data_IF_783942993975
#
_entry.id   IF_783942993975
#
_cell.length_a   1.000
_cell.length_b   1.000
_cell.length_c   1.000
_cell.angle_alpha   90.00
_cell.angle_beta   90.00
_cell.angle_gamma   90.00
#
_symmetry.space_group_name_H-M   'P 1'
#
loop_
_entity.id
_entity.type
_entity.pdbx_description
1 polymer ?
#
# COMPACT_ATOMS: atom_id res chain seq x y z
N UNK A 1 11.44 -0.25 -2.48
CA UNK A 1 12.76 -0.48 -2.12
C UNK A 1 12.99 -1.83 -1.90
N UNK A 2 14.22 -2.20 -0.79
CA UNK A 2 14.26 -3.35 -0.63
C UNK A 2 12.86 -4.44 0.19
N UNK A 3 12.47 -3.27 0.72
CA UNK A 3 11.47 -3.72 1.47
C UNK A 3 10.18 -3.18 1.14
N UNK A 4 8.83 -3.72 1.59
CA UNK A 4 7.31 -3.40 1.22
C UNK A 4 6.32 -3.32 2.29
N UNK A 5 5.57 -2.45 2.94
CA UNK A 5 4.23 -2.49 3.24
C UNK A 5 3.47 -2.82 2.93
N UNK A 6 2.51 -3.81 3.53
CA UNK A 6 1.37 -4.84 2.26
C UNK A 6 0.34 -4.67 3.60
N UNK A 7 -0.92 -3.78 2.56
CA UNK A 7 -2.31 -3.88 3.27
C UNK A 7 -2.80 -5.77 2.84
N UNK A 8 -3.20 -6.31 4.07
CA UNK A 8 -3.80 -7.72 3.57
C UNK A 8 -5.05 -7.38 4.21
N UNK A 9 -6.23 -7.51 3.92
CA UNK A 9 -7.19 -8.09 4.34
C UNK A 9 -7.52 -9.73 4.54
N UNK A 10 -7.98 -9.71 5.94
CA UNK A 10 -7.85 -11.25 6.58
C UNK A 10 -9.46 -11.48 6.10
N UNK A 11 -9.57 -12.56 5.23
CA UNK A 11 -10.52 -13.25 5.16
C UNK A 11 -10.93 -15.09 6.00
N UNK A 12 -12.10 -15.90 5.41
CA UNK A 12 -11.49 -17.06 6.15
C UNK A 12 -10.76 -18.08 5.25
N UNK A 13 -10.08 -17.85 4.45
CA UNK A 13 -9.60 -18.47 4.19
C UNK A 13 -7.80 -18.59 4.21
N UNK A 14 -7.27 -16.99 5.15
CA UNK A 14 -6.53 -17.34 5.95
C UNK A 14 -6.14 -18.53 6.83
N UNK A 15 -4.84 -18.99 6.54
CA UNK A 15 -4.27 -20.21 7.74
C UNK A 15 -4.21 -19.69 8.68
N UNK A 16 -3.90 -18.54 9.07
CA UNK A 16 -3.06 -17.42 10.49
C UNK A 16 -4.64 -16.83 11.10
N UNK A 17 -5.29 -17.16 11.16
CA UNK A 17 -6.52 -16.79 12.05
C UNK A 17 -6.34 -17.46 13.28
N UNK A 18 -6.86 -16.25 13.90
CA UNK A 18 -6.70 -16.70 15.74
C UNK A 18 -5.59 -17.22 15.97
N UNK A 19 -4.49 -16.54 15.35
CA UNK A 19 -2.94 -16.53 15.92
C UNK A 19 -2.67 -15.79 16.29
N UNK A 20 -1.22 -15.51 17.54
CA UNK A 20 -0.86 -14.83 18.18
C UNK A 20 0.26 -14.04 17.12
N UNK A 21 0.69 -12.97 17.02
CA UNK A 21 1.88 -12.18 16.12
C UNK A 21 3.02 -13.12 16.69
N UNK A 22 3.40 -12.98 17.90
CA UNK A 22 4.40 -13.78 18.74
C UNK A 22 4.68 -15.16 17.95
N UNK A 23 3.25 -15.99 17.64
CA UNK A 23 3.05 -17.53 17.14
C UNK A 23 3.60 -17.38 15.74
N UNK A 24 3.06 -16.19 15.01
CA UNK A 24 3.70 -16.43 13.70
C UNK A 24 5.20 -16.07 13.35
N UNK A 25 5.76 -15.19 14.04
CA UNK A 25 6.70 -14.98 14.42
C UNK A 25 8.02 -16.24 14.35
N UNK A 26 7.02 -17.15 15.54
CA UNK A 26 8.23 -18.30 15.89
C UNK A 26 7.65 -19.15 14.65
N UNK A 27 6.14 -19.87 14.16
CA UNK A 27 5.97 -20.50 12.94
C UNK A 27 7.10 -20.13 11.69
N UNK A 28 7.18 -18.61 11.60
CA UNK A 28 7.88 -18.36 10.14
C UNK A 28 9.33 -17.76 10.91
N UNK A 29 9.92 -18.04 11.51
CA UNK A 29 11.55 -17.50 12.13
C UNK A 29 12.09 -16.98 10.99
N UNK A 30 12.44 -17.57 9.76
CA UNK A 30 13.21 -17.12 8.75
C UNK A 30 12.29 -16.46 7.39
N UNK A 31 11.10 -15.82 7.61
CA UNK A 31 10.36 -15.17 7.14
C UNK A 31 11.21 -13.62 7.56
N UNK A 32 11.44 -12.28 6.79
CA UNK A 32 11.65 -11.20 6.86
C UNK A 32 10.27 -10.27 6.77
N UNK A 33 9.20 -10.35 7.75
CA UNK A 33 8.30 -9.76 8.02
C UNK A 33 7.46 -9.66 9.16
N UNK A 34 6.90 -8.59 9.46
CA UNK A 34 6.51 -8.06 10.77
C UNK A 34 5.20 -7.49 10.61
N UNK A 35 4.06 -7.85 11.22
CA UNK A 35 2.98 -7.02 11.24
C UNK A 35 3.02 -5.83 12.20
N UNK A 36 2.86 -4.63 11.70
CA UNK A 36 3.48 -3.38 12.57
C UNK A 36 1.90 -2.66 12.42
N UNK A 37 0.81 -3.03 11.89
CA UNK A 37 -0.55 -2.45 12.00
C UNK A 37 -1.56 -3.06 11.85
N UNK A 38 -2.93 -3.39 12.40
CA UNK A 38 -4.25 -3.89 12.67
C UNK A 38 -4.99 -2.73 12.39
N UNK A 39 -5.90 -2.68 11.40
CA UNK A 39 -7.69 -2.63 11.42
C UNK A 39 -8.55 -3.16 11.77
N UNK A 40 -9.10 -3.23 12.74
CA UNK A 40 -10.22 -3.69 13.17
C UNK A 40 -11.32 -2.27 13.58
N UNK A 41 -12.74 -2.91 12.77
CA UNK A 41 -13.96 -2.43 13.15
C UNK A 41 -13.90 -0.95 13.17
N UNK A 42 -13.24 -0.84 11.84
CA UNK A 42 -12.70 0.84 11.20
C UNK A 42 -11.44 1.13 12.05
N UNK A 43 -10.68 0.87 13.11
CA UNK A 43 -10.02 1.67 14.14
C UNK A 43 -8.75 1.06 13.57
N UNK A 44 -7.69 1.57 13.46
CA UNK A 44 -6.48 1.13 13.41
C UNK A 44 -5.24 1.37 14.75
N UNK A 45 -4.35 0.48 14.89
CA UNK A 45 -3.79 0.34 15.99
C UNK A 45 -2.18 -0.29 16.06
N UNK A 46 -1.68 0.03 16.31
CA UNK A 46 -0.08 -0.45 16.82
C UNK A 46 0.11 -2.00 17.28
N UNK A 47 0.13 -3.13 16.98
CA UNK A 47 -0.27 -4.18 17.97
C UNK A 47 0.92 -4.71 18.90
N UNK A 48 0.23 -5.67 19.78
CA UNK A 48 1.56 -5.85 20.42
C UNK A 48 1.67 -7.39 20.19
N UNK A 49 2.45 -8.18 20.90
CA UNK A 49 3.09 -9.61 20.06
C UNK A 49 2.16 -11.00 20.44
N UNK A 50 1.39 -10.40 21.64
CA UNK A 50 0.01 -11.26 22.03
C UNK A 50 -1.47 -10.87 21.28
N UNK A 51 -1.47 -10.00 20.78
CA UNK A 51 -2.29 -9.50 19.86
C UNK A 51 -2.81 -10.77 18.89
N UNK A 52 -3.84 -10.81 18.29
CA UNK A 52 -4.37 -12.38 17.46
C UNK A 52 -4.78 -11.47 16.60
N UNK A 53 -5.16 -12.03 15.21
CA UNK A 53 -5.87 -11.75 13.66
C UNK A 53 -7.05 -12.58 13.71
N UNK A 54 -7.73 -11.64 13.47
CA UNK A 54 -9.10 -12.44 12.68
C UNK A 54 -10.09 -11.92 11.34
N UNK A 55 -10.59 -12.82 11.18
CA UNK A 55 -11.68 -12.48 9.76
C UNK A 55 -12.34 -11.41 9.91
N UNK A 56 -11.95 -9.94 8.70
CA UNK A 56 -12.18 -8.76 8.99
C UNK A 56 -11.15 -7.82 9.10
N UNK A 57 -10.43 -8.25 9.70
CA UNK A 57 -9.06 -7.58 10.22
C UNK A 57 -8.59 -6.96 8.65
N UNK A 58 -8.08 -5.58 8.69
CA UNK A 58 -6.32 -5.33 7.70
C UNK A 58 -5.46 -5.48 8.26
N UNK A 59 -4.60 -6.15 7.99
CA UNK A 59 -2.77 -6.32 8.44
C UNK A 59 -2.02 -5.30 7.58
N UNK A 60 -1.56 -4.84 8.44
CA UNK A 60 -0.42 -3.96 7.46
C UNK A 60 0.76 -4.77 8.11
N UNK A 61 1.63 -5.41 6.88
CA UNK A 61 2.54 -5.84 7.01
C UNK A 61 3.78 -5.80 6.26
N UNK A 62 5.04 -5.10 7.11
CA UNK A 62 5.88 -4.93 6.24
C UNK A 62 7.11 -6.80 6.38
N UNK A 63 7.34 -6.23 4.77
CA UNK A 63 7.66 -7.64 4.19
C UNK A 63 9.11 -7.25 3.57
N UNK A 64 10.36 -7.69 3.24
CA UNK A 64 11.58 -7.88 2.58
C UNK A 64 10.66 -7.92 1.18
N UNK A 65 11.10 -7.23 0.25
CA UNK A 65 10.75 -7.52 -1.59
C UNK A 65 10.97 -9.21 -1.86
N UNK A 66 11.83 -9.83 -1.63
CA UNK A 66 11.85 -11.62 -1.31
C UNK A 66 10.98 -12.10 -1.10
N UNK A 67 10.60 -11.99 0.37
CA UNK A 67 9.73 -12.53 0.90
C UNK A 67 7.95 -12.20 0.66
N UNK A 68 7.83 -11.35 0.09
CA UNK A 68 6.59 -10.45 -0.20
C UNK A 68 5.62 -11.98 -0.43
N UNK A 69 6.00 -12.79 -1.60
CA UNK A 69 5.16 -13.90 -2.47
C UNK A 69 4.79 -14.32 -1.48
N UNK A 70 5.96 -15.11 -0.15
CA UNK A 70 5.59 -15.98 0.43
C UNK A 70 4.65 -15.31 1.93
N UNK A 71 4.90 -13.89 2.42
CA UNK A 71 3.81 -13.35 3.17
C UNK A 71 2.29 -13.44 2.61
N UNK A 72 2.39 -13.07 1.57
CA UNK A 72 1.04 -13.13 0.77
C UNK A 72 0.38 -15.18 1.03
N UNK A 73 1.15 -15.74 0.26
CA UNK A 73 0.78 -17.37 0.60
C UNK A 73 0.69 -17.70 2.29
N UNK A 74 1.23 -17.41 2.50
CA UNK A 74 1.17 -17.31 4.39
C UNK A 74 -0.55 -16.65 5.08
N UNK A 75 -0.88 -15.49 4.28
CA UNK A 75 -1.99 -14.80 4.69
C UNK A 75 -3.11 -15.64 3.81
N UNK A 76 -2.85 -16.60 3.27
CA UNK A 76 -4.07 -17.25 2.02
C UNK A 76 -4.33 -16.35 0.74
N UNK A 77 -3.36 -15.29 0.87
CA UNK A 77 -3.71 -14.26 -0.70
C UNK A 77 -2.68 -15.56 -1.80
N UNK A 78 -3.29 -15.95 -2.77
CA UNK A 78 -2.87 -16.53 -3.87
C UNK A 78 -3.12 -15.80 -4.85
N UNK A 79 -1.52 -15.41 -5.14
CA UNK A 79 -1.15 -14.47 -6.40
C UNK A 79 -1.70 -15.20 -7.34
N UNK A 80 -2.74 -15.31 -8.02
CA UNK A 80 -3.33 -15.59 -10.06
C UNK A 80 -2.73 -14.33 -11.13
N UNK A 81 -1.97 -14.59 -11.79
CA UNK A 81 -1.48 -13.58 -12.60
C UNK A 81 -2.34 -12.88 -13.35
N UNK A 82 -2.32 -11.38 -13.07
CA UNK A 82 -3.46 -10.52 -13.82
C UNK A 82 -3.18 -10.80 -15.38
N UNK A 83 -3.61 -11.69 -16.13
CA UNK A 83 -3.16 -11.20 -17.51
C UNK A 83 -4.18 -10.43 -18.01
N UNK A 84 -5.48 -10.33 -17.70
CA UNK A 84 -6.37 -8.99 -18.27
C UNK A 84 -6.58 -8.07 -17.53
N UNK A 85 -6.56 -6.46 -18.11
CA UNK A 85 -6.87 -5.43 -17.04
C UNK A 85 -7.61 -4.71 -18.26
N UNK A 86 -9.10 -4.32 -17.71
CA UNK A 86 -9.68 -3.16 -18.39
C UNK A 86 -9.28 -1.75 -17.37
N UNK A 87 -8.80 -0.62 -18.17
CA UNK A 87 -8.91 0.36 -17.54
C UNK A 87 -10.13 1.77 -18.26
N UNK A 88 -11.11 2.20 -17.36
CA UNK A 88 -11.54 3.53 -17.18
C UNK A 88 -11.08 4.92 -17.31
N UNK A 89 -11.18 5.74 -18.43
CA UNK A 89 -10.04 6.69 -18.23
C UNK A 89 -9.23 6.80 -19.03
N UNK A 90 -8.27 6.96 -20.19
CA UNK A 90 -7.17 7.36 -20.84
C UNK A 90 -6.21 8.24 -20.96
N UNK A 91 -6.72 9.55 -19.73
CA UNK A 91 -5.80 10.56 -19.09
C UNK A 91 -4.93 9.97 -18.32
N UNK A 92 -3.96 11.03 -17.66
CA UNK A 92 -2.76 11.11 -17.48
C UNK A 92 -2.38 9.55 -16.78
N UNK A 93 -3.28 9.92 -15.74
CA UNK A 93 -3.24 8.00 -14.76
C UNK A 93 -3.32 7.17 -15.82
N UNK A 94 -4.37 6.70 -16.38
CA UNK A 94 -4.67 5.35 -16.88
C UNK A 94 -3.37 5.23 -18.11
N UNK A 95 -3.27 6.19 -19.03
CA UNK A 95 -1.92 6.61 -19.68
C UNK A 95 -0.80 5.38 -19.06
N UNK A 96 -0.16 6.11 -18.24
CA UNK A 96 1.32 5.51 -17.21
C UNK A 96 0.64 4.41 -17.06
N UNK A 97 -0.72 3.94 -16.53
CA UNK A 97 -0.76 2.33 -16.14
C UNK A 97 -0.41 1.63 -17.36
N UNK A 98 -1.36 2.13 -18.29
CA UNK A 98 -1.13 0.97 -19.84
C UNK A 98 0.32 1.13 -20.03
N UNK A 99 0.68 2.04 -20.10
CA UNK A 99 2.47 2.13 -20.57
C UNK A 99 3.22 1.19 -19.61
N UNK A 100 3.19 1.13 -18.40
CA UNK A 100 3.88 0.20 -17.71
C UNK A 100 3.15 -1.72 -17.43
N UNK A 101 1.86 -1.05 -17.76
CA UNK A 101 1.59 -2.59 -18.24
C UNK A 101 1.97 -3.70 -19.25
N UNK A 102 2.25 -2.63 -21.21
CA UNK A 102 2.76 -3.01 -21.93
C UNK A 102 3.92 -3.62 -21.95
N UNK A 103 4.71 -2.97 -20.98
CA UNK A 103 6.41 -3.90 -20.27
C UNK A 103 5.61 -5.29 -19.75
N UNK A 104 5.03 -5.65 -19.65
CA UNK A 104 4.61 -6.96 -18.39
C UNK A 104 4.24 -7.90 -19.77
N UNK A 105 3.04 -9.17 -19.60
CA UNK A 105 2.58 -9.96 -20.30
C UNK A 105 1.22 -9.31 -20.09
N UNK A 106 0.62 -8.60 -19.36
CA UNK A 106 -0.64 -8.46 -19.38
C UNK A 106 -1.16 -7.43 -20.28
N UNK A 107 -2.34 -8.13 -20.64
CA UNK A 107 -3.41 -7.74 -21.66
C UNK A 107 -3.82 -6.50 -21.28
N UNK A 108 -3.93 -5.10 -21.76
CA UNK A 108 -4.87 -4.07 -21.07
C UNK A 108 -6.02 -3.60 -22.33
N UNK A 109 -6.78 -2.85 -21.67
CA UNK A 109 -7.98 -2.25 -22.73
C UNK A 109 -8.22 -0.92 -22.43
N UNK A 110 -8.12 0.61 -22.68
CA UNK A 110 -8.44 1.33 -22.42
C UNK A 110 -9.96 2.14 -22.61
N UNK A 111 -10.60 2.66 -21.67
CA UNK A 111 -12.09 3.05 -22.48
C UNK A 111 -11.78 4.51 -22.13
N UNK A 112 -12.04 5.50 -23.27
CA UNK A 112 -11.83 6.74 -23.06
C UNK A 112 -13.11 7.40 -23.25
N UNK A 113 -13.86 8.21 -23.13
CA UNK A 113 -15.22 9.26 -23.46
C UNK A 113 -14.79 10.66 -24.56
N UNK A 114 -13.56 11.10 -24.16
CA UNK A 114 -12.83 12.15 -25.07
C UNK A 114 -12.31 11.77 -26.07
N UNK A 115 -12.91 12.01 -26.89
CA UNK A 115 -12.16 11.15 -28.95
C UNK A 115 -10.42 11.60 -28.49
N UNK A 116 -10.23 12.86 -28.18
CA UNK A 116 -8.86 13.49 -28.42
C UNK A 116 -8.20 12.73 -27.48
N UNK A 117 -8.48 12.79 -26.23
CA UNK A 117 -7.51 11.81 -24.99
C UNK A 117 -7.41 10.54 -25.64
N UNK A 118 -8.67 9.97 -26.44
CA UNK A 118 -8.53 8.52 -26.67
C UNK A 118 -7.33 8.43 -27.81
N UNK A 119 -7.47 9.00 -28.88
CA UNK A 119 -6.60 9.40 -29.97
C UNK A 119 -5.31 9.49 -29.47
N UNK A 120 -4.83 10.16 -28.63
CA UNK A 120 -3.00 10.63 -28.13
C UNK A 120 -3.02 9.00 -27.40
N UNK A 121 -4.13 8.07 -26.80
CA UNK A 121 -3.56 7.16 -25.93
C UNK A 121 -3.31 6.03 -26.62
N UNK A 122 -3.81 6.06 -27.97
CA UNK A 122 -3.77 4.92 -28.97
C UNK A 122 -2.73 5.53 -29.71
N UNK A 123 -2.13 6.60 -30.03
CA UNK A 123 -1.15 6.65 -30.69
C UNK A 123 0.05 6.63 -29.91
N UNK A 124 0.32 6.64 -28.11
CA UNK A 124 0.94 6.44 -27.26
C UNK A 124 1.30 5.11 -27.04
N UNK A 125 0.13 4.13 -27.26
CA UNK A 125 0.24 2.98 -26.88
C UNK A 125 0.66 1.77 -27.71
N UNK A 126 1.49 0.85 -27.81
CA UNK A 126 1.80 -0.25 -28.79
C UNK A 126 0.95 -1.48 -28.68
N UNK A 127 0.71 -1.58 -27.82
CA UNK A 127 -0.27 -3.03 -27.25
C UNK A 127 -1.48 -2.92 -27.07
N UNK A 128 -2.01 -1.92 -26.19
CA UNK A 128 -3.27 -1.75 -25.69
C UNK A 128 -4.38 -1.29 -26.77
N UNK A 129 -5.75 -1.99 -26.61
CA UNK A 129 -6.51 -1.02 -27.36
C UNK A 129 -7.01 -0.56 -26.99
N UNK A 130 -7.73 0.84 -27.58
CA UNK A 130 -8.22 2.04 -26.70
C UNK A 130 -9.75 2.08 -27.46
N UNK A 131 -10.53 2.14 -26.32
CA UNK A 131 -11.89 2.49 -27.21
C UNK A 131 -12.36 3.66 -26.79
N UNK A 132 -12.99 4.34 -27.57
CA UNK A 132 -13.76 5.32 -27.60
C UNK A 132 -15.28 5.60 -27.24
N UNK A 133 -15.48 6.30 -26.10
CA UNK A 133 -16.98 5.70 -25.87
C UNK A 133 -16.98 5.92 -24.40
N UNK A 134 -18.36 6.09 -23.30
CA UNK A 134 -18.52 6.33 -22.41
C UNK A 134 -18.41 4.91 -21.65
N UNK A 135 -17.26 5.26 -20.18
CA UNK A 135 -17.11 3.85 -19.43
C UNK A 135 -17.97 2.93 -18.89
N UNK A 136 -19.38 4.03 -18.71
CA UNK A 136 -20.38 3.38 -18.12
C UNK A 136 -21.58 2.60 -18.56
N UNK A 137 -21.53 2.82 -19.92
CA UNK A 137 -21.84 2.12 -21.33
C UNK A 137 -21.45 0.68 -21.04
N UNK A 138 -22.61 -0.15 -21.25
CA UNK A 138 -22.72 -1.53 -20.76
C UNK A 138 -22.33 -2.49 -21.82
N UNK A 139 -22.62 -1.80 -23.34
CA UNK A 139 -21.87 -2.87 -24.82
C UNK A 139 -20.85 -2.00 -24.63
N UNK A 140 -20.15 -1.42 -23.99
CA UNK A 140 -18.79 -0.58 -24.26
C UNK A 140 -18.07 -1.56 -23.32
N UNK A 141 -18.25 -2.25 -21.91
CA UNK A 141 -17.58 -2.34 -21.00
C UNK A 141 -17.41 -3.90 -21.41
N UNK A 142 -18.91 -4.64 -22.11
CA UNK A 142 -18.90 -5.54 -22.75
C UNK A 142 -17.89 -5.93 -23.95
N UNK A 143 -17.53 -4.89 -24.73
CA UNK A 143 -16.26 -4.65 -25.88
C UNK A 143 -15.42 -4.85 -25.42
N UNK A 144 -14.96 -3.98 -24.22
CA UNK A 144 -13.66 -4.19 -23.26
C UNK A 144 -13.65 -5.77 -22.73
N UNK A 145 -14.55 -6.46 -22.59
CA UNK A 145 -14.21 -7.61 -22.29
C UNK A 145 -13.86 -7.54 -20.77
N UNK A 146 -14.81 -7.02 -19.74
CA UNK A 146 -14.79 -6.66 -18.09
C UNK A 146 -14.91 -8.24 -17.73
N UNK A 147 -16.39 -9.11 -18.58
CA UNK A 147 -16.33 -10.26 -17.89
C UNK A 147 -15.31 -11.13 -17.69
N UNK A 148 -14.26 -10.87 -18.56
CA UNK A 148 -13.28 -12.11 -18.52
C UNK A 148 -11.81 -11.11 -18.16
N UNK A 149 -11.97 -9.95 -17.50
CA UNK A 149 -10.55 -9.24 -17.33
C UNK A 149 -10.42 -9.79 -15.71
N UNK A 150 -9.06 -9.60 -15.50
CA UNK A 150 -8.65 -10.11 -13.67
C UNK A 150 -9.28 -8.75 -13.04
N UNK A 151 -8.92 -7.95 -13.55
CA UNK A 151 -8.93 -6.91 -12.96
C UNK A 151 -9.86 -5.34 -13.65
N UNK A 152 -10.09 -4.83 -13.38
CA UNK A 152 -10.95 -3.29 -13.60
C UNK A 152 -10.27 -2.08 -12.87
N UNK A 153 -10.18 -1.14 -13.29
CA UNK A 153 -9.43 0.30 -13.05
C UNK A 153 -9.96 1.49 -13.72
N UNK A 154 -11.05 2.63 -12.95
CA UNK A 154 -11.08 3.39 -12.65
C UNK A 154 -11.02 4.75 -12.68
N UNK A 155 -10.08 5.34 -13.35
CA UNK A 155 -9.05 6.48 -13.15
C UNK A 155 -9.58 7.70 -14.03
N UNK A 156 -10.34 7.96 -14.06
CA UNK A 156 -10.91 9.31 -14.55
C UNK A 156 -10.98 10.13 -13.56
N UNK A 157 -11.19 11.45 -13.66
CA UNK A 157 -10.93 12.81 -12.79
C UNK A 157 -12.56 12.87 -12.46
N UNK A 158 -13.32 12.24 -12.74
CA UNK A 158 -14.77 11.82 -11.20
C UNK A 158 -14.70 10.91 -10.97
N UNK A 159 -15.24 10.77 -9.35
CA UNK A 159 -15.23 9.85 -8.38
C UNK A 159 -16.48 8.96 -8.37
N UNK A 160 -17.32 10.19 -8.95
CA UNK A 160 -18.96 9.42 -9.60
C UNK A 160 -18.71 8.07 -10.20
N UNK A 161 -17.90 8.51 -11.24
CA UNK A 161 -17.86 7.86 -12.25
C UNK A 161 -17.08 6.94 -12.29
N UNK A 162 -16.09 7.09 -11.22
CA UNK A 162 -14.73 6.00 -10.93
C UNK A 162 -15.94 4.90 -10.01
N UNK A 163 -16.66 5.26 -9.01
CA UNK A 163 -17.58 4.43 -8.66
C UNK A 163 -18.11 3.56 -8.88
N UNK A 164 -19.27 4.20 -10.08
CA UNK A 164 -20.25 3.86 -10.93
C UNK A 164 -19.50 2.51 -11.88
N UNK A 165 -18.66 2.91 -12.90
CA UNK A 165 -17.91 2.06 -13.20
C UNK A 165 -17.39 1.09 -12.67
N UNK A 166 -16.97 1.13 -11.78
CA UNK A 166 -16.29 0.04 -10.72
C UNK A 166 -17.60 -1.02 -10.31
N UNK A 167 -18.56 -0.81 -10.24
CA UNK A 167 -19.79 -1.28 -9.35
C UNK A 167 -20.36 -1.91 -10.70
N UNK A 168 -20.53 -1.42 -11.95
CA UNK A 168 -21.04 -1.89 -13.21
C UNK A 168 -20.02 -2.94 -13.50
N UNK A 169 -19.14 -2.74 -13.33
CA UNK A 169 -17.97 -3.96 -13.69
C UNK A 169 -17.88 -5.30 -13.00
N UNK A 170 -18.20 -5.16 -11.85
CA UNK A 170 -18.36 -5.62 -10.71
C UNK A 170 -20.09 -7.06 -10.92
N UNK A 171 -20.81 -6.14 -11.40
CA UNK A 171 -21.98 -6.42 -11.62
C UNK A 171 -22.04 -7.04 -12.97
N UNK A 172 -20.68 -7.13 -13.65
CA UNK A 172 -20.58 -7.85 -15.08
C UNK A 172 -19.64 -8.80 -15.07
N UNK A 173 -19.16 -8.83 -13.75
CA UNK A 173 -18.43 -10.28 -13.44
C UNK A 173 -17.12 -10.57 -13.52
N UNK A 174 -16.58 -8.97 -13.30
CA UNK A 174 -15.00 -8.54 -13.14
C UNK A 174 -15.22 -8.99 -11.88
N UNK A 175 -13.89 -9.93 -11.47
CA UNK A 175 -13.11 -10.21 -10.10
C UNK A 175 -12.73 -9.11 -9.01
N UNK A 176 -12.01 -7.91 -9.39
CA UNK A 176 -11.70 -7.26 -9.05
C UNK A 176 -11.69 -6.31 -9.47
N UNK A 177 -12.24 -5.07 -8.84
CA UNK A 177 -12.15 -3.38 -9.62
C UNK A 177 -11.51 -2.27 -8.49
N UNK A 178 -11.19 -1.35 -8.81
CA UNK A 178 -10.29 -0.77 -8.06
C UNK A 178 -10.81 0.86 -8.63
N UNK A 179 -10.84 2.06 -8.02
CA UNK A 179 -11.56 3.13 -8.30
C UNK A 179 -10.58 4.23 -7.92
N UNK A 180 -10.50 5.40 -8.65
CA UNK A 180 -9.66 6.18 -8.13
C UNK A 180 -10.33 7.03 -7.55
N UNK A 181 -10.65 7.34 -6.28
CA UNK A 181 -11.32 8.50 -4.91
C UNK A 181 -10.04 9.55 -4.70
N UNK A 182 -10.24 10.82 -5.05
CA UNK A 182 -10.04 12.18 -4.29
C UNK A 182 -10.83 12.44 -3.13
N UNK A 183 -12.04 12.07 -3.32
CA UNK A 183 -13.01 12.32 -1.91
C UNK A 183 -12.85 11.68 -0.80
N UNK A 184 -12.16 11.87 0.27
CA UNK A 184 -12.12 10.61 1.49
C UNK A 184 -13.78 10.14 1.73
N UNK A 185 -14.69 11.54 1.45
CA UNK A 185 -15.73 10.97 2.31
C UNK A 185 -16.71 10.43 1.58
N UNK A 186 -16.26 9.32 0.50
CA UNK A 186 -16.65 8.47 -0.14
C UNK A 186 -15.99 7.36 -0.27
N UNK A 187 -14.79 7.24 0.78
CA UNK A 187 -14.32 5.88 0.77
C UNK A 187 -15.26 4.95 1.35
N UNK A 188 -16.41 5.14 2.79
CA UNK A 188 -16.82 4.32 3.67
C UNK A 188 -18.22 3.86 2.69
N UNK A 189 -18.44 4.14 1.50
CA UNK A 189 -19.32 3.63 0.38
C UNK A 189 -18.73 2.63 -0.66
N UNK A 190 -17.47 2.27 -0.37
CA UNK A 190 -16.96 1.93 -1.75
C UNK A 190 -17.27 0.42 -1.28
N UNK A 191 -17.00 -0.29 -0.04
CA UNK A 191 -17.10 -1.57 0.55
C UNK A 191 -18.77 -1.91 0.72
N UNK A 192 -19.22 -1.36 0.61
CA UNK A 192 -20.65 -1.82 0.21
C UNK A 192 -21.36 -1.69 -0.77
N UNK A 193 -20.79 -1.26 -1.71
CA UNK A 193 -20.58 -0.97 -3.16
C UNK A 193 -19.90 -2.51 -4.08
N UNK A 194 -19.31 -2.74 -3.02
CA UNK A 194 -18.13 -4.18 -3.53
C UNK A 194 -16.83 -3.61 -4.27
N UNK A 195 -16.51 -2.52 -4.04
CA UNK A 195 -15.68 -2.04 -4.68
C UNK A 195 -14.46 -2.88 -3.71
N UNK A 196 -13.36 -3.55 -4.74
CA UNK A 196 -12.03 -4.17 -3.81
C UNK A 196 -11.24 -3.36 -3.42
N UNK A 197 -10.87 -2.43 -3.49
CA UNK A 197 -9.95 -1.33 -3.98
C UNK A 197 -10.22 0.06 -3.64
N UNK A 198 -8.71 0.82 -3.56
CA UNK A 198 -9.08 2.33 -4.07
C UNK A 198 -7.96 2.86 -3.71
N UNK A 199 -7.76 4.32 -4.69
CA UNK A 199 -6.07 5.12 -5.00
C UNK A 199 -6.88 6.14 -4.56
N UNK A 200 -6.14 6.75 -3.57
CA UNK A 200 -6.29 8.44 -3.44
C UNK A 200 -4.86 9.06 -3.84
N UNK A 201 -4.66 9.87 -4.97
CA UNK A 201 -3.79 10.15 -5.63
C UNK A 201 -3.32 11.47 -4.46
N UNK A 202 -4.13 12.38 -3.84
CA UNK A 202 -3.82 13.51 -2.88
C UNK A 202 -3.32 12.91 -1.58
N UNK A 203 -3.75 11.50 -0.93
CA UNK A 203 -2.73 11.42 -0.11
C UNK A 203 -1.06 10.79 -0.67
N UNK A 204 -1.12 10.38 -1.65
CA UNK A 204 0.78 10.12 -1.94
C UNK A 204 0.90 11.16 -2.45
N UNK A 205 0.37 12.58 -3.12
CA UNK A 205 1.09 14.18 -2.83
C UNK A 205 1.36 14.82 -1.08
N UNK A 206 0.35 13.98 -0.82
CA UNK A 206 0.81 14.77 0.65
C UNK A 206 1.90 13.92 1.13
N UNK A 207 2.09 12.66 0.94
CA UNK A 207 3.18 11.99 1.52
C UNK A 207 4.47 12.60 0.78
N UNK A 208 4.41 12.69 -0.70
CA UNK A 208 5.92 13.43 -1.18
C UNK A 208 6.11 15.06 -1.03
N UNK A 209 5.06 15.26 0.09
CA UNK A 209 5.18 16.94 0.67
C UNK A 209 6.19 16.72 1.87
N UNK A 210 5.03 16.11 2.61
CA UNK A 210 5.72 15.70 4.10
C UNK A 210 7.21 15.34 4.52
N UNK A 211 8.08 14.56 3.18
CA UNK A 211 9.12 13.85 3.35
C UNK A 211 9.91 15.13 3.33
N UNK A 212 9.57 16.56 3.14
CA UNK A 212 10.28 17.87 2.63
C UNK A 212 9.78 18.35 4.21
N UNK A 213 9.03 18.10 5.01
CA UNK A 213 8.91 19.02 6.10
C UNK A 213 9.19 18.53 7.21
N UNK A 214 9.22 16.95 7.35
CA UNK A 214 9.76 16.45 8.56
C UNK A 214 10.70 16.75 9.01
N UNK A 215 11.47 16.75 10.26
CA UNK A 215 12.72 16.93 10.92
C UNK A 215 13.61 15.45 10.92
N UNK A 216 14.71 15.69 10.73
CA UNK A 216 15.56 14.85 10.52
C UNK A 216 16.05 14.16 9.13
N UNK A 217 17.19 13.12 9.01
CA UNK A 217 17.17 12.51 7.22
C UNK A 217 16.35 11.73 7.36
N UNK A 218 14.72 11.90 6.89
CA UNK A 218 13.52 11.21 6.04
C UNK A 218 13.74 11.27 4.63
N UNK A 219 14.06 9.73 4.37
CA UNK A 219 13.73 9.67 2.87
C UNK A 219 12.35 9.38 2.07
N UNK A 220 11.46 8.86 3.31
CA UNK A 220 10.04 8.40 2.72
C UNK A 220 9.41 8.72 3.67
N UNK A 221 7.86 9.27 3.42
CA UNK A 221 6.87 8.89 4.38
C UNK A 221 5.68 8.79 3.63
N UNK A 222 4.74 7.99 4.00
CA UNK A 222 3.78 7.33 3.52
C UNK A 222 2.80 6.91 4.12
N UNK A 223 1.53 7.72 4.08
CA UNK A 223 -0.06 8.22 4.66
C UNK A 223 -0.39 6.74 4.71
N UNK A 224 -1.35 6.20 5.75
CA UNK A 224 -1.61 4.92 6.19
C UNK A 224 -3.39 5.34 6.32
N UNK A 225 -3.90 4.71 5.52
CA UNK A 225 -5.88 4.90 5.89
C UNK A 225 -6.24 6.66 5.69
N UNK A 226 -7.02 7.37 6.10
CA UNK A 226 -6.91 8.40 6.42
C UNK A 226 -6.16 9.22 7.15
N UNK A 227 -4.57 8.85 7.08
CA UNK A 227 -3.67 9.84 7.83
C UNK A 227 -3.36 9.66 9.58
N UNK A 228 -4.13 7.94 9.56
CA UNK A 228 -4.01 7.67 10.61
C UNK A 228 -3.06 7.50 11.36
N UNK A 229 -2.14 6.79 10.92
CA UNK A 229 -0.70 6.59 10.70
C UNK A 229 0.09 6.46 9.76
N UNK A 230 1.36 6.67 9.63
CA UNK A 230 2.93 6.79 9.15
C UNK A 230 3.39 5.94 8.87
N UNK A 231 4.05 5.81 7.79
CA UNK A 231 5.84 5.19 7.45
C UNK A 231 6.61 5.92 7.37
N UNK A 232 7.50 5.67 8.11
CA UNK A 232 8.56 6.66 7.63
C UNK A 232 9.53 5.84 8.00
N UNK A 233 10.55 6.40 6.03
CA UNK A 233 11.47 5.21 6.77
C UNK A 233 12.91 7.09 6.62
N UNK A 234 13.56 6.64 7.25
CA UNK A 234 14.80 7.23 7.73
C UNK A 234 16.02 6.71 7.89
N UNK A 235 17.20 7.74 8.07
CA UNK A 235 18.42 7.27 8.04
C UNK A 235 19.23 8.21 9.87
N UNK A 236 19.46 7.11 10.50
CA UNK A 236 19.66 7.44 11.57
C UNK A 236 21.29 8.05 11.63
N UNK A 237 20.98 9.52 12.08
CA UNK A 237 22.40 10.50 12.08
C UNK A 237 23.09 9.80 13.26
N UNK A 238 24.45 10.05 13.27
CA UNK A 238 25.37 9.82 14.68
C UNK A 238 25.06 11.03 15.71
N UNK A 239 24.60 11.74 15.76
CA UNK A 239 23.63 12.55 16.93
C UNK A 239 22.44 12.41 17.04
N UNK A 240 21.58 11.24 16.34
CA UNK A 240 20.64 10.96 16.94
C UNK A 240 20.73 10.29 18.28
N UNK A 241 19.85 10.37 19.55
CA UNK A 241 19.40 9.40 20.39
C UNK A 241 19.24 7.66 19.95
N UNK A 242 18.95 7.39 18.78
CA UNK A 242 19.12 6.01 18.41
C UNK A 242 20.35 5.51 17.90
N UNK A 243 21.45 5.96 17.52
CA UNK A 243 22.59 5.84 17.06
C UNK A 243 23.09 5.30 18.38
N UNK A 244 23.63 4.02 18.15
CA UNK A 244 24.68 3.01 19.05
C UNK A 244 23.65 2.51 20.24
N UNK A 245 22.64 2.66 20.38
CA UNK A 245 21.48 1.70 21.19
C UNK A 245 21.19 0.50 20.75
N UNK A 246 20.83 -0.42 22.10
CA UNK A 246 20.38 -1.64 21.35
C UNK A 246 18.43 -1.28 21.06
N UNK A 247 18.04 -1.95 19.88
CA UNK A 247 16.67 -1.74 19.78
C UNK A 247 15.70 -1.83 21.49
N UNK A 248 16.07 -3.31 22.37
CA UNK A 248 15.21 -3.49 23.31
C UNK A 248 15.41 -2.46 24.27
N UNK A 249 16.58 -1.34 24.49
CA UNK A 249 17.06 -0.20 25.45
C UNK A 249 16.56 1.18 25.15
N UNK A 250 15.77 0.89 23.53
CA UNK A 250 15.01 2.13 22.87
C UNK A 250 13.55 2.34 23.32
N UNK A 251 13.30 3.66 24.07
CA UNK A 251 11.97 3.73 24.71
C UNK A 251 11.22 4.33 23.50
N UNK A 252 10.39 3.08 22.75
CA UNK A 252 9.32 3.50 21.41
C UNK A 252 7.67 4.11 22.31
N UNK A 253 7.39 5.04 21.90
CA UNK A 253 5.99 5.16 22.31
C UNK A 253 5.44 3.72 21.50
N UNK A 254 4.01 3.66 22.27
CA UNK A 254 3.00 2.40 22.47
C UNK A 254 2.53 2.52 20.65
N UNK A 255 2.19 3.34 20.09
CA UNK A 255 1.57 3.27 18.57
C UNK A 255 3.08 3.58 18.01
N UNK A 256 4.06 2.92 18.06
CA UNK A 256 5.26 2.92 17.43
C UNK A 256 6.02 1.85 17.10
N UNK A 257 6.21 1.19 15.93
CA UNK A 257 6.82 -0.37 15.99
C UNK A 257 7.72 -0.10 14.43
N UNK A 258 8.91 -0.46 14.70
CA UNK A 258 9.96 -0.61 13.70
C UNK A 258 9.44 -1.71 12.26
N UNK A 259 9.06 -1.95 11.46
CA UNK A 259 8.97 -2.93 10.56
C UNK A 259 10.30 -3.38 10.14
N UNK A 260 11.46 -2.34 9.57
CA UNK A 260 12.80 -3.11 9.37
C UNK A 260 13.58 -2.37 9.50
N UNK A 261 15.14 -2.91 9.38
CA UNK A 261 16.33 -1.93 9.93
C UNK A 261 17.20 -2.56 8.10
N UNK A 262 17.58 -1.45 7.34
CA UNK A 262 18.48 -1.44 6.86
C UNK A 262 20.17 -1.09 6.74
N UNK A 263 20.70 -2.30 7.41
CA UNK A 263 22.53 -2.22 7.73
C UNK A 263 23.19 -2.46 6.69
N UNK A 264 24.23 -1.67 5.92
CA UNK A 264 25.34 -1.96 5.27
C UNK A 264 24.53 -2.37 3.62
N UNK A 265 23.23 -2.19 3.00
CA UNK A 265 22.25 -2.10 2.43
C UNK A 265 21.46 -3.23 2.35
N UNK A 266 21.92 -4.31 3.66
CA UNK A 266 20.57 -5.39 3.80
C UNK A 266 19.63 -5.01 4.58
N UNK A 267 18.40 -5.66 4.02
CA UNK A 267 17.41 -5.32 5.12
C UNK A 267 17.12 -6.15 5.71
N UNK A 268 17.28 -5.98 7.34
CA UNK A 268 17.10 -6.98 8.28
C UNK A 268 16.07 -6.25 9.08
N UNK A 269 15.36 -8.13 9.87
CA UNK A 269 14.00 -8.07 10.90
C UNK A 269 15.03 -7.44 12.28
N UNK A 270 13.80 -6.30 12.42
CA UNK A 270 14.24 -5.42 13.79
C UNK A 270 13.86 -6.62 14.90
N UNK A 271 15.19 -6.79 15.71
CA UNK A 271 15.05 -8.11 16.74
C UNK A 271 15.49 -6.98 17.68
N UNK A 272 15.49 -7.79 19.40
CA UNK A 272 15.25 -6.67 20.13
C UNK A 272 17.09 -6.73 20.46
N UNK A 273 17.67 -7.65 20.43
CA UNK A 273 19.19 -7.36 20.34
C UNK A 273 20.15 -6.74 19.45
N UNK A 274 19.55 -6.41 18.27
CA UNK A 274 19.76 -5.21 17.37
C UNK A 274 20.22 -4.29 18.09
N UNK A 275 21.92 -3.82 17.18
CA UNK A 275 22.24 -2.59 17.70
C UNK A 275 22.44 -1.90 16.06
N UNK A 276 21.42 -0.31 16.51
CA UNK A 276 21.19 0.54 15.36
C UNK A 276 22.27 1.58 15.58
N UNK A 277 23.36 1.40 14.40
CA UNK A 277 24.18 2.32 13.62
C UNK A 277 23.90 3.46 13.22
N UNK A 278 24.55 4.35 13.10
CA UNK A 278 24.76 5.80 12.26
C UNK A 278 24.92 5.08 10.80
N UNK A 279 23.98 5.74 10.15
CA UNK A 279 23.63 5.50 8.86
C UNK A 279 23.10 4.31 8.44
N UNK A 280 22.31 3.50 9.86
CA UNK A 280 21.17 2.64 9.39
C UNK A 280 20.18 3.00 8.72
N UNK A 281 19.27 2.61 7.91
CA UNK A 281 17.93 3.07 7.57
C UNK A 281 16.75 2.10 8.23
N UNK A 282 15.71 2.97 8.89
CA UNK A 282 14.99 2.41 9.86
C UNK A 282 13.25 2.42 9.50
N UNK A 283 12.98 1.71 9.06
CA UNK A 283 11.34 1.77 8.75
C UNK A 283 10.96 1.77 9.86
N UNK A 284 9.31 3.07 10.09
CA UNK A 284 9.19 2.95 11.41
C UNK A 284 7.47 3.39 10.80
N UNK A 285 6.59 2.21 11.73
CA UNK A 285 5.20 2.56 11.60
C UNK A 285 4.88 3.65 12.87
N UNK A 286 4.19 4.40 12.51
CA UNK A 286 3.93 5.82 13.72
C UNK A 286 2.39 5.66 13.83
N UNK A 287 1.54 5.43 15.03
CA UNK A 287 0.20 6.13 15.12
C UNK A 287 0.39 7.31 14.94
N UNK A 288 -0.34 8.21 14.55
CA UNK A 288 -0.40 9.66 14.06
C UNK A 288 -0.41 10.65 15.17
N UNK A 289 -0.63 10.40 16.66
CA UNK A 289 -0.51 11.20 17.84
C UNK A 289 1.40 11.13 17.71
N UNK A 290 2.04 9.77 17.50
CA UNK A 290 2.96 9.64 18.03
C UNK A 290 4.13 10.07 17.08
N UNK A 291 4.25 10.53 15.80
CA UNK A 291 4.86 11.10 14.89
C UNK A 291 5.79 12.37 15.66
N UNK A 292 5.28 12.82 16.41
CA UNK A 292 5.90 13.60 16.63
C UNK A 292 7.21 13.28 18.02
N UNK A 293 6.92 12.37 18.69
CA UNK A 293 8.06 11.37 19.44
C UNK A 293 8.84 11.00 18.02
N UNK A 294 8.24 10.32 17.18
CA UNK A 294 9.57 9.87 16.33
C UNK A 294 10.39 11.14 15.70
N UNK A 295 9.89 11.62 14.63
CA UNK A 295 10.91 13.25 15.20
C UNK A 295 11.64 13.29 15.70
N UNK A 296 11.50 13.46 17.22
CA UNK A 296 12.33 13.77 18.25
C UNK A 296 13.21 12.88 18.34
N UNK A 297 13.25 11.52 18.24
CA UNK A 297 14.14 10.06 18.22
C UNK A 297 15.02 10.24 16.69
N UNK A 298 14.91 10.92 16.09
CA UNK A 298 15.24 11.16 14.36
C UNK A 298 16.11 12.60 14.51
N UNK A 299 15.27 13.21 15.36
CA UNK A 299 15.94 14.49 15.62
C UNK A 299 17.65 14.54 16.05
N UNK A 300 18.69 15.69 16.10
CA UNK A 300 20.00 15.67 17.27
C UNK A 300 19.30 16.16 18.21
N UNK A 301 20.40 15.57 19.41
CA UNK A 301 20.33 15.54 20.24
C UNK A 301 20.83 17.25 20.22
N UNK A 302 20.68 18.12 21.27
CA UNK A 302 20.97 19.77 21.07
C UNK A 302 22.42 19.51 21.86
N UNK A 303 23.10 18.54 22.62
CA UNK A 303 24.04 18.65 23.35
C UNK A 303 25.32 18.68 22.55
N UNK A 304 25.05 18.90 21.28
CA UNK A 304 26.35 18.85 20.30
C UNK A 304 26.68 20.53 19.67
N UNK A 305 26.24 21.66 20.49
CA UNK A 305 26.03 22.98 20.53
C UNK A 305 27.18 23.67 21.77
#
# INVERSE_FOLDING_TARGET
GKAQLLGITIDESCPVVNTALRQLTDLFSTLRSIVVGIRRDGTLFAPEPGDQIFVGDACYVFSHADDVPRTLEIFGKTQKKQDRVVIVGGGNVGLTVARRLEKSRTRAKIIELNRGIAERAAEALERTIVLNGDGLDSALLNEAGVARADAMLAVTDDDKTNMLAAVRAKAEGCPFAIALINDPTLVPLLSPLGIDAYINPRATTVSSILRHIRHGRVRQVYSIGDAEAELIEAEVMSTSPLAGQTMRDIDFPEGVLIGAIMKNGEVMRPLASLRIEAGDVIALFAMADDVGEVERLLQVSIDFF
#
